data_IF_925119454435
#
_entry.id   IF_925119454435
#
_cell.length_a   1.000
_cell.length_b   1.000
_cell.length_c   1.000
_cell.angle_alpha   90.00
_cell.angle_beta   90.00
_cell.angle_gamma   90.00
#
_symmetry.space_group_name_H-M   'P 1'
#
loop_
_entity.id
_entity.type
_entity.pdbx_description
1 polymer ?
#
# COMPACT_ATOMS: atom_id res chain seq x y z
N UNK A 1 -29.58 6.64 -33.12
CA UNK A 1 -29.09 7.41 -32.27
C UNK A 1 -28.31 6.15 -31.23
N UNK A 2 -27.46 6.48 -30.72
CA UNK A 2 -26.13 5.33 -30.38
C UNK A 2 -26.10 4.52 -29.01
N UNK A 3 -26.12 2.96 -29.05
CA UNK A 3 -26.28 2.22 -27.71
C UNK A 3 -25.06 2.28 -27.48
N UNK A 4 -24.29 3.03 -27.25
CA UNK A 4 -22.74 3.28 -27.24
C UNK A 4 -22.93 4.58 -26.25
N UNK A 5 -24.37 5.11 -25.89
CA UNK A 5 -23.68 6.03 -24.72
C UNK A 5 -24.71 5.33 -23.10
N UNK A 6 -25.55 4.27 -23.50
CA UNK A 6 -26.12 4.05 -22.51
C UNK A 6 -24.81 2.94 -21.47
N UNK A 7 -23.48 1.92 -22.46
CA UNK A 7 -22.89 1.48 -21.35
C UNK A 7 -21.89 2.03 -20.58
N UNK A 8 -21.71 3.72 -21.13
CA UNK A 8 -20.32 4.13 -20.40
C UNK A 8 -20.90 4.66 -18.74
N UNK A 9 -22.37 5.26 -19.08
CA UNK A 9 -23.05 5.40 -17.70
C UNK A 9 -23.02 4.06 -16.58
N UNK A 10 -23.27 2.86 -16.83
CA UNK A 10 -23.79 1.99 -16.26
C UNK A 10 -22.42 1.84 -15.26
N UNK A 11 -20.88 1.89 -16.32
CA UNK A 11 -19.78 1.50 -15.45
C UNK A 11 -19.29 2.78 -14.24
N UNK A 12 -19.59 3.36 -14.47
CA UNK A 12 -18.94 4.60 -13.43
C UNK A 12 -20.46 4.26 -12.09
N UNK A 13 -21.26 4.39 -12.05
CA UNK A 13 -22.50 3.79 -10.97
C UNK A 13 -22.18 2.26 -10.33
N UNK A 14 -21.13 1.16 -10.82
CA UNK A 14 -20.66 0.13 -10.48
C UNK A 14 -19.58 0.23 -9.72
N UNK A 15 -18.64 1.45 -10.02
CA UNK A 15 -17.38 2.08 -9.65
C UNK A 15 -17.48 2.94 -8.08
N UNK A 16 -18.83 3.61 -8.16
CA UNK A 16 -19.33 3.96 -6.75
C UNK A 16 -19.56 3.10 -5.75
N UNK A 17 -21.03 2.57 -6.41
CA UNK A 17 -21.60 1.22 -4.80
C UNK A 17 -20.62 0.26 -4.63
N UNK A 18 -19.42 0.07 -5.54
CA UNK A 18 -18.52 -0.88 -4.62
C UNK A 18 -17.88 -0.22 -3.68
N UNK A 19 -17.39 1.21 -3.39
CA UNK A 19 -17.07 2.04 -2.79
C UNK A 19 -17.90 2.28 -1.35
N UNK A 20 -19.29 2.39 -1.65
CA UNK A 20 -19.69 2.43 -0.75
C UNK A 20 -20.66 1.43 0.01
N UNK A 21 -20.88 0.46 -0.16
CA UNK A 21 -21.09 -1.16 0.39
C UNK A 21 -20.29 -1.27 1.81
N UNK A 22 -18.64 -1.37 1.48
CA UNK A 22 -17.78 -1.27 2.51
C UNK A 22 -17.86 -0.39 3.40
N UNK A 23 -18.62 0.76 3.56
CA UNK A 23 -18.29 1.66 4.90
C UNK A 23 -19.82 1.73 5.73
N UNK A 24 -20.69 -0.04 5.52
CA UNK A 24 -21.64 1.12 5.95
C UNK A 24 -22.62 -0.89 7.02
N UNK A 25 -21.84 -1.44 7.26
CA UNK A 25 -21.86 -2.63 8.67
C UNK A 25 -21.32 -3.04 9.47
N UNK A 26 -20.76 -1.60 10.34
CA UNK A 26 -20.46 -2.31 11.70
C UNK A 26 -22.38 -2.57 12.46
N UNK A 27 -21.70 -3.99 13.25
CA UNK A 27 -23.63 -4.08 13.78
C UNK A 27 -23.65 -5.47 13.38
N UNK A 28 -23.57 -6.67 12.42
CA UNK A 28 -23.90 -7.65 12.72
C UNK A 28 -23.60 -8.88 12.50
N UNK A 29 -22.14 -9.30 13.10
CA UNK A 29 -21.68 -10.35 13.09
C UNK A 29 -21.40 -11.08 14.48
N UNK A 30 -21.68 -10.76 15.61
CA UNK A 30 -21.12 -11.12 16.68
C UNK A 30 -22.70 -10.98 17.78
N UNK A 31 -23.46 -11.78 17.19
CA UNK A 31 -24.58 -13.00 18.53
C UNK A 31 -24.34 -14.45 18.55
N UNK A 32 -23.19 -14.96 18.88
CA UNK A 32 -23.19 -16.65 18.70
C UNK A 32 -21.92 -16.92 19.63
N UNK A 33 -22.23 -16.65 21.12
CA UNK A 33 -21.25 -16.72 21.99
C UNK A 33 -20.86 -18.40 22.80
N UNK A 34 -20.14 -19.31 21.65
CA UNK A 34 -19.52 -20.26 22.09
C UNK A 34 -18.26 -19.47 22.70
N UNK A 35 -18.12 -20.49 24.53
CA UNK A 35 -16.93 -20.14 25.03
C UNK A 35 -16.08 -21.10 24.79
N UNK A 36 -14.76 -20.52 24.09
CA UNK A 36 -13.61 -21.57 23.88
C UNK A 36 -12.43 -21.01 24.83
N UNK A 37 -12.63 -21.22 26.21
CA UNK A 37 -11.31 -21.46 27.10
C UNK A 37 -10.09 -21.79 26.31
N UNK A 38 -9.28 -20.92 26.17
CA UNK A 38 -7.55 -20.78 26.18
C UNK A 38 -6.77 -20.61 27.52
N UNK A 39 -6.32 -22.15 27.80
CA UNK A 39 -5.83 -21.99 29.25
C UNK A 39 -4.80 -20.94 29.47
N UNK A 40 -4.56 -20.63 30.28
CA UNK A 40 -3.27 -19.77 30.71
C UNK A 40 -2.41 -20.91 30.74
N UNK A 41 -1.28 -20.56 30.94
CA UNK A 41 0.29 -21.20 31.17
C UNK A 41 1.52 -20.51 31.04
N UNK A 42 2.04 -20.02 32.45
CA UNK A 42 2.93 -18.93 32.81
C UNK A 42 4.52 -19.24 32.75
N UNK A 43 5.15 -17.98 32.58
CA UNK A 43 6.63 -17.99 32.62
C UNK A 43 7.21 -16.85 32.98
N UNK A 44 8.09 -16.30 33.94
CA UNK A 44 8.44 -15.20 34.80
C UNK A 44 8.72 -14.21 34.27
N UNK A 45 8.29 -12.42 34.89
CA UNK A 45 8.92 -11.64 34.94
C UNK A 45 10.52 -11.42 34.61
N UNK A 46 10.60 -10.36 33.57
CA UNK A 46 11.75 -9.69 33.46
C UNK A 46 10.55 -8.03 33.79
N UNK A 47 11.30 -7.84 34.75
CA UNK A 47 10.74 -6.05 35.12
C UNK A 47 11.62 -4.97 34.59
N UNK A 48 11.08 -4.21 33.67
CA UNK A 48 11.90 -2.79 32.92
C UNK A 48 10.67 -2.13 32.78
N UNK A 49 10.63 -0.62 33.55
CA UNK A 49 9.85 0.07 33.39
C UNK A 49 8.76 0.83 32.76
N UNK A 50 7.34 0.54 33.58
CA UNK A 50 6.04 1.08 32.53
C UNK A 50 6.71 2.33 32.21
N UNK A 51 6.50 2.30 30.88
CA UNK A 51 6.60 3.29 29.95
C UNK A 51 5.02 3.50 29.55
N UNK A 52 4.72 4.70 30.51
CA UNK A 52 3.92 5.59 30.72
C UNK A 52 3.79 6.46 29.79
N UNK A 53 3.54 5.45 28.59
CA UNK A 53 2.80 6.53 27.34
C UNK A 53 1.20 6.67 27.40
N UNK A 54 1.15 8.40 27.79
CA UNK A 54 0.01 8.55 27.23
C UNK A 54 -0.42 7.99 26.14
N UNK A 55 -1.55 7.89 25.90
CA UNK A 55 -2.10 7.05 24.16
C UNK A 55 -1.50 8.06 23.34
N UNK A 56 -0.92 8.09 22.65
CA UNK A 56 -0.45 8.83 21.68
C UNK A 56 -1.71 8.87 20.82
N UNK A 57 -2.22 10.27 20.44
CA UNK A 57 -2.99 10.83 19.24
C UNK A 57 -2.73 10.13 18.09
N UNK A 58 -1.39 10.12 17.87
CA UNK A 58 -0.99 9.68 16.62
C UNK A 58 0.51 9.27 16.85
N UNK A 59 1.05 8.53 15.95
CA UNK A 59 2.34 7.75 16.07
C UNK A 59 3.28 8.90 14.85
N UNK A 60 4.27 9.36 15.35
CA UNK A 60 5.94 10.09 14.53
C UNK A 60 5.82 9.50 13.27
N UNK A 61 6.87 10.29 12.49
CA UNK A 61 7.37 9.67 11.61
C UNK A 61 9.15 8.49 11.93
N UNK A 62 9.72 9.27 13.15
CA UNK A 62 10.63 8.14 13.84
C UNK A 62 10.00 6.97 14.17
N UNK A 63 8.82 6.83 15.11
CA UNK A 63 8.22 5.49 15.16
C UNK A 63 7.86 4.71 14.40
N UNK A 64 7.46 5.47 12.94
CA UNK A 64 7.21 4.54 11.76
C UNK A 64 8.37 4.04 11.04
N UNK A 65 9.61 4.44 11.09
CA UNK A 65 10.71 4.30 10.37
C UNK A 65 11.02 3.30 11.58
N UNK A 66 11.04 2.97 13.23
CA UNK A 66 11.57 1.76 13.68
C UNK A 66 10.22 0.60 13.22
N UNK A 67 9.26 1.14 13.23
CA UNK A 67 7.96 -0.15 12.76
C UNK A 67 8.22 -0.62 11.39
N UNK A 68 8.68 0.29 10.30
CA UNK A 68 9.21 -0.41 9.06
C UNK A 68 10.14 -1.21 8.92
N UNK A 69 11.64 -0.80 9.62
CA UNK A 69 12.45 -1.85 10.11
C UNK A 69 12.45 -2.91 11.00
N UNK A 70 11.40 -3.23 12.00
CA UNK A 70 11.39 -4.32 12.56
C UNK A 70 10.44 -5.49 11.49
N UNK A 71 9.87 -4.87 10.92
CA UNK A 71 8.69 -5.15 9.87
C UNK A 71 9.80 -5.93 8.81
N UNK A 72 11.06 -4.79 8.50
CA UNK A 72 11.64 -5.81 7.00
C UNK A 72 12.49 -6.57 8.01
N UNK A 73 13.15 -6.61 8.93
CA UNK A 73 13.43 -7.59 9.62
C UNK A 73 12.87 -8.95 10.01
N UNK A 74 11.37 -8.71 10.24
CA UNK A 74 10.43 -9.95 10.82
C UNK A 74 10.64 -10.49 9.43
N UNK A 75 10.65 -10.08 8.21
CA UNK A 75 10.84 -11.14 6.61
C UNK A 75 11.73 -11.85 6.64
N UNK A 76 12.74 -11.87 6.96
CA UNK A 76 14.33 -12.57 7.34
C UNK A 76 14.36 -12.60 5.66
N UNK A 77 14.09 -11.72 4.89
CA UNK A 77 14.91 -11.62 3.58
C UNK A 77 15.69 -10.35 3.01
N UNK A 78 17.23 -10.45 2.88
CA UNK A 78 18.03 -10.06 3.09
C UNK A 78 18.03 -8.55 1.91
N UNK A 79 17.50 -9.44 0.04
CA UNK A 79 17.61 -8.62 -0.74
C UNK A 79 17.06 -7.72 -0.56
N UNK A 80 15.45 -7.27 0.62
CA UNK A 80 15.12 -6.23 1.07
C UNK A 80 15.33 -5.21 1.65
N UNK A 81 14.86 -3.99 1.74
CA UNK A 81 15.23 -2.61 1.96
C UNK A 81 13.85 -1.54 1.86
N UNK A 82 14.08 -0.57 2.60
CA UNK A 82 13.18 0.68 2.82
C UNK A 82 13.71 1.30 1.57
N UNK A 83 13.03 1.70 0.81
CA UNK A 83 13.00 3.18 -0.26
C UNK A 83 13.03 4.43 0.37
N UNK A 84 11.52 4.45 0.88
CA UNK A 84 10.87 5.46 0.70
C UNK A 84 9.74 5.38 2.14
N UNK A 85 9.57 6.37 2.79
CA UNK A 85 8.23 6.71 3.73
C UNK A 85 7.94 7.89 3.69
N UNK A 86 6.96 8.05 3.17
CA UNK A 86 5.87 9.11 3.11
C UNK A 86 4.88 9.26 3.87
N UNK A 87 5.08 10.75 4.83
CA UNK A 87 4.05 11.32 5.42
C UNK A 87 2.99 11.59 5.18
N UNK A 88 1.52 11.13 5.47
CA UNK A 88 0.40 11.52 5.22
C UNK A 88 -0.36 11.95 6.00
N UNK A 89 -1.33 12.47 6.04
CA UNK A 89 -2.83 12.77 7.38
C UNK A 89 -2.48 11.81 7.88
N UNK A 90 -3.38 10.70 7.22
CA UNK A 90 -4.12 9.18 7.89
C UNK A 90 -3.20 8.24 8.19
N UNK A 91 -1.65 8.10 7.30
CA UNK A 91 -0.88 6.98 7.13
C UNK A 91 0.35 7.58 6.63
N UNK A 92 1.65 6.77 7.00
CA UNK A 92 2.95 6.61 6.55
C UNK A 92 2.81 5.46 5.44
N UNK A 93 2.86 5.67 4.44
CA UNK A 93 3.28 4.86 3.04
C UNK A 93 4.70 4.82 3.21
N UNK A 94 5.16 3.39 2.61
CA UNK A 94 6.46 3.00 2.83
C UNK A 94 6.14 2.26 1.36
N UNK A 95 7.72 2.02 0.76
CA UNK A 95 8.03 1.46 -0.57
C UNK A 95 9.00 0.40 -0.12
N UNK A 96 8.98 -0.60 0.04
CA UNK A 96 9.70 -1.70 0.36
C UNK A 96 10.19 -2.31 -1.06
N UNK A 97 11.82 -2.34 -1.15
CA UNK A 97 12.16 -3.04 -2.58
C UNK A 97 13.09 -3.88 -2.24
N UNK A 98 13.89 -4.60 -3.88
CA UNK A 98 14.58 -5.59 -4.13
C UNK A 98 16.15 -4.73 -4.35
N UNK A 99 17.19 -4.65 -3.20
CA UNK A 99 17.93 -3.92 -4.16
C UNK A 99 18.51 -4.71 -4.99
N UNK A 100 18.89 -6.06 -5.30
CA UNK A 100 19.69 -6.91 -6.73
C UNK A 100 18.86 -5.94 -7.85
N UNK A 101 17.47 -5.62 -8.07
CA UNK A 101 16.67 -5.46 -9.03
C UNK A 101 15.82 -4.27 -9.50
N UNK A 102 16.48 -2.87 -8.32
CA UNK A 102 15.75 -1.57 -8.04
C UNK A 102 14.21 -1.89 -8.13
N UNK A 103 13.77 -2.60 -8.38
CA UNK A 103 11.88 -2.93 -8.22
C UNK A 103 11.17 -2.65 -7.11
N UNK A 104 10.56 -1.88 -7.02
CA UNK A 104 9.35 -1.76 -5.40
C UNK A 104 9.06 -3.54 -5.69
N UNK A 105 8.97 -3.81 -4.25
CA UNK A 105 8.51 -5.13 -3.63
C UNK A 105 7.70 -5.08 -3.74
N UNK A 106 7.07 -4.37 -2.50
CA UNK A 106 5.55 -4.30 -2.22
C UNK A 106 5.35 -2.76 -1.45
N UNK A 107 4.05 -2.31 -1.04
CA UNK A 107 3.84 -1.58 -0.60
C UNK A 107 3.15 -1.61 0.80
N UNK A 108 3.42 -0.59 1.86
CA UNK A 108 2.73 -1.05 3.53
C UNK A 108 2.26 0.03 3.98
N UNK A 109 1.05 0.26 4.45
CA UNK A 109 0.69 1.53 5.53
C UNK A 109 0.81 1.04 6.67
N UNK A 110 1.22 1.98 7.42
CA UNK A 110 1.55 1.87 8.75
C UNK A 110 0.32 3.46 9.55
N UNK A 111 -0.65 3.23 10.21
CA UNK A 111 -1.97 3.47 9.88
C UNK A 111 -1.36 4.97 11.73
N UNK A 112 -1.86 5.72 11.07
CA UNK A 112 -1.63 7.35 11.98
C UNK A 112 -2.74 7.47 13.23
N UNK A 113 -3.64 6.93 13.47
CA UNK A 113 -5.00 7.75 13.95
C UNK A 113 -6.10 6.61 14.10
N UNK A 114 -7.27 6.31 15.03
CA UNK A 114 -8.01 5.69 15.23
C UNK A 114 -7.57 4.14 15.78
N UNK A 115 -8.35 3.18 15.98
CA UNK A 115 -8.08 1.58 16.38
C UNK A 115 -6.82 0.61 15.87
N UNK A 116 -6.41 1.34 14.78
CA UNK A 116 -5.45 1.03 13.85
C UNK A 116 -3.94 1.48 13.91
N UNK A 117 -3.83 2.34 14.94
CA UNK A 117 -2.56 2.95 15.24
C UNK A 117 -1.31 2.29 15.59
N UNK A 118 -0.80 2.33 14.29
CA UNK A 118 0.78 1.58 14.75
C UNK A 118 0.98 0.97 13.92
N UNK A 119 0.00 0.11 13.42
CA UNK A 119 -0.72 -1.11 12.84
C UNK A 119 -0.36 -0.81 11.43
N UNK A 120 1.13 -1.64 11.45
CA UNK A 120 1.67 -2.00 9.83
C UNK A 120 0.48 -3.17 8.89
N UNK A 121 0.30 -2.26 7.68
CA UNK A 121 -0.95 -3.69 7.09
C UNK A 121 0.04 -3.37 5.53
N UNK A 122 -0.04 -4.16 4.35
CA UNK A 122 -0.16 -3.66 2.85
C UNK A 122 -1.14 -3.14 2.84
N UNK A 123 -0.65 -2.02 1.33
CA UNK A 123 -1.26 -0.96 1.05
C UNK A 123 -2.21 -1.86 0.28
N UNK A 124 -3.82 -1.12 0.67
CA UNK A 124 -4.80 -1.56 -0.20
C UNK A 124 -5.13 -1.65 -1.97
N UNK A 125 -5.74 -2.71 -2.79
CA UNK A 125 -5.36 -2.43 -4.26
C UNK A 125 -4.24 -3.02 -5.02
N UNK A 126 -3.51 -2.27 -5.56
CA UNK A 126 -2.68 -2.38 -6.57
C UNK A 126 -1.23 -3.70 -5.84
N UNK A 127 -1.02 -2.95 -4.91
CA UNK A 127 -0.01 -3.92 -3.86
C UNK A 127 -0.46 -5.33 -3.71
N UNK A 128 -2.02 -5.24 -3.36
CA UNK A 128 -2.49 -6.36 -3.33
C UNK A 128 -3.25 -7.23 -4.03
N UNK A 129 -3.36 -6.94 -5.26
CA UNK A 129 -4.36 -7.45 -6.62
C UNK A 129 -3.56 -7.35 -7.73
N UNK A 130 -2.79 -6.82 -8.43
CA UNK A 130 -1.50 -6.27 -9.34
C UNK A 130 -0.22 -6.75 -8.64
N UNK A 131 0.03 -6.83 -7.72
CA UNK A 131 1.79 -7.30 -7.59
C UNK A 131 1.70 -9.08 -7.54
N UNK A 132 2.30 -9.27 -8.70
CA UNK A 132 2.83 -10.38 -9.53
C UNK A 132 3.35 -11.57 -8.55
N UNK A 133 4.49 -10.84 -7.95
CA UNK A 133 5.61 -11.46 -6.88
C UNK A 133 5.01 -11.26 -5.06
N UNK A 134 4.68 -10.37 -4.79
CA UNK A 134 4.55 -10.21 -3.55
C UNK A 134 3.37 -9.99 -2.97
N UNK A 135 2.35 -10.01 -4.35
CA UNK A 135 1.05 -9.82 -3.86
C UNK A 135 -0.03 -11.45 -3.58
N UNK A 136 -1.08 -10.87 -3.41
CA UNK A 136 -2.16 -11.90 -3.46
C UNK A 136 -2.78 -12.64 -2.48
N UNK A 137 -4.03 -13.39 -2.36
CA UNK A 137 -4.59 -14.63 -1.33
C UNK A 137 -3.78 -15.52 -0.35
N UNK A 138 -2.47 -15.76 -1.66
CA UNK A 138 -1.68 -16.69 -1.30
C UNK A 138 -0.50 -16.72 -0.69
N UNK A 139 0.03 -15.25 -0.75
CA UNK A 139 1.16 -14.69 0.41
C UNK A 139 0.32 -14.34 1.69
N UNK A 140 -1.08 -14.10 1.97
CA UNK A 140 -1.05 -13.71 3.33
C UNK A 140 -2.05 -14.19 3.58
N UNK A 141 -2.18 -15.72 3.03
CA UNK A 141 -3.26 -17.18 3.93
C UNK A 141 -2.18 -18.24 4.31
N UNK A 142 -1.16 -18.19 4.04
CA UNK A 142 -0.25 -19.42 4.39
C UNK A 142 1.69 -18.95 4.79
N UNK A 143 1.47 -17.94 4.64
CA UNK A 143 3.57 -17.23 5.30
C UNK A 143 3.96 -17.86 3.62
N UNK A 144 5.21 -17.17 3.58
CA UNK A 144 6.28 -16.60 2.26
C UNK A 144 6.38 -18.79 1.75
N UNK A 145 5.92 -19.99 2.44
CA UNK A 145 6.37 -21.29 2.39
C UNK A 145 6.07 -21.91 1.40
N UNK A 146 4.70 -21.60 1.09
CA UNK A 146 3.85 -22.74 0.27
C UNK A 146 4.04 -21.96 -0.82
N UNK A 147 5.09 -22.50 -1.58
CA UNK A 147 5.51 -22.38 -3.28
C UNK A 147 5.24 -23.08 -4.26
N UNK A 148 3.89 -23.20 -5.18
CA UNK A 148 3.54 -22.99 -6.83
C UNK A 148 4.40 -21.89 -7.19
N UNK A 149 5.84 -22.11 -8.22
CA UNK A 149 6.23 -21.51 -8.20
C UNK A 149 5.35 -20.89 -9.91
N UNK A 150 4.69 -19.50 -9.75
CA UNK A 150 4.84 -18.63 -11.12
C UNK A 150 5.68 -18.93 -11.46
N UNK A 151 6.26 -19.11 -13.12
CA UNK A 151 7.11 -18.79 -13.51
C UNK A 151 7.71 -16.99 -13.08
N UNK A 152 9.38 -17.53 -12.78
CA UNK A 152 10.36 -16.21 -12.16
C UNK A 152 9.21 -15.06 -12.37
N UNK A 153 8.91 -14.65 -10.98
CA UNK A 153 7.82 -13.00 -11.63
C UNK A 153 8.69 -12.28 -12.26
N UNK A 154 8.60 -11.82 -13.58
CA UNK A 154 9.52 -10.94 -14.40
C UNK A 154 9.06 -9.49 -13.88
N UNK A 155 9.81 -8.18 -13.93
CA UNK A 155 9.78 -7.06 -13.70
C UNK A 155 9.60 -6.26 -15.33
N UNK A 156 9.48 -7.44 -15.95
CA UNK A 156 8.95 -6.90 -17.46
C UNK A 156 7.65 -6.89 -17.83
N UNK A 157 7.54 -5.55 -18.07
CA UNK A 157 5.90 -5.15 -18.53
C UNK A 157 5.65 -5.07 -20.20
N UNK A 158 4.09 -5.50 -20.19
CA UNK A 158 4.03 -5.16 -21.94
C UNK A 158 3.69 -3.56 -22.11
N UNK A 159 3.18 -2.86 -20.86
CA UNK A 159 3.42 -1.38 -21.05
C UNK A 159 4.77 -1.39 -19.98
N UNK A 160 5.49 -0.06 -20.84
CA UNK A 160 6.94 0.33 -20.33
C UNK A 160 6.20 0.92 -19.53
N UNK A 161 7.54 1.59 -18.46
CA UNK A 161 7.64 3.45 -17.72
C UNK A 161 6.99 4.35 -18.48
N UNK A 162 7.24 4.64 -19.88
CA UNK A 162 7.06 5.53 -20.26
C UNK A 162 5.37 5.93 -20.87
N UNK A 163 5.02 4.77 -21.69
CA UNK A 163 3.87 4.52 -21.90
C UNK A 163 2.78 4.43 -20.75
N UNK A 164 3.29 3.62 -19.49
CA UNK A 164 2.23 4.14 -18.09
C UNK A 164 2.43 5.40 -17.33
N UNK A 165 3.58 6.38 -17.40
CA UNK A 165 3.77 8.11 -17.68
C UNK A 165 2.34 8.35 -18.63
N UNK A 166 2.27 8.00 -19.50
CA UNK A 166 1.71 8.87 -20.40
C UNK A 166 -0.17 8.36 -20.20
N UNK A 167 -0.27 7.06 -19.93
CA UNK A 167 -1.51 6.75 -19.42
C UNK A 167 -2.12 7.62 -18.30
N UNK A 168 -0.89 7.50 -16.83
CA UNK A 168 -1.11 8.65 -16.09
C UNK A 168 -1.12 9.84 -15.81
N UNK A 169 -0.66 10.38 -17.12
CA UNK A 169 -0.76 12.20 -17.37
C UNK A 169 -1.85 12.41 -17.86
N UNK A 170 -2.30 11.41 -18.80
CA UNK A 170 -4.04 11.57 -19.34
C UNK A 170 -5.14 11.87 -18.36
N UNK A 171 -4.79 10.51 -17.02
CA UNK A 171 -5.25 10.38 -16.35
C UNK A 171 -5.98 12.02 -15.59
N UNK A 172 -4.73 12.69 -15.02
CA UNK A 172 -4.42 13.50 -14.71
C UNK A 172 -5.00 14.96 -14.81
N UNK A 173 -4.30 14.96 -16.60
CA UNK A 173 -4.88 15.73 -17.26
C UNK A 173 -7.06 16.08 -17.51
N UNK A 174 -7.36 14.72 -17.00
CA UNK A 174 -8.80 15.02 -17.07
C UNK A 174 -9.43 14.69 -15.30
N UNK A 175 -8.94 14.70 -14.83
CA UNK A 175 -9.19 14.60 -13.36
C UNK A 175 -8.61 15.27 -12.20
N UNK A 176 -7.51 16.07 -12.57
CA UNK A 176 -6.64 16.73 -12.03
C UNK A 176 -6.09 17.98 -12.30
N UNK A 177 -6.67 18.75 -13.15
CA UNK A 177 -6.27 19.96 -14.16
C UNK A 177 -4.67 20.27 -13.51
N UNK A 178 -4.14 20.56 -14.19
CA UNK A 178 -2.84 21.19 -14.03
C UNK A 178 -1.58 20.35 -13.18
N UNK A 179 -2.43 19.35 -12.44
CA UNK A 179 -1.05 18.59 -12.11
C UNK A 179 -0.62 17.85 -12.93
N UNK A 180 0.92 17.25 -12.14
CA UNK A 180 1.93 16.71 -13.25
C UNK A 180 2.20 15.18 -12.02
N UNK A 181 3.15 14.22 -12.92
CA UNK A 181 3.72 12.95 -12.00
C UNK A 181 4.71 13.64 -11.88
N UNK A 182 5.57 13.53 -10.47
CA UNK A 182 6.48 13.68 -9.86
C UNK A 182 7.68 12.80 -9.93
N UNK A 183 7.12 11.27 -9.21
CA UNK A 183 7.87 10.51 -9.28
C UNK A 183 7.22 9.15 -9.67
N UNK A 184 8.30 7.94 -9.85
CA UNK A 184 7.46 6.72 -10.37
C UNK A 184 8.59 5.63 -9.89
N UNK A 185 7.71 5.17 -8.91
CA UNK A 185 8.13 3.65 -8.37
C UNK A 185 7.45 2.22 -9.20
N UNK A 186 8.65 1.77 -10.09
CA UNK A 186 8.11 0.43 -10.52
C UNK A 186 7.92 -0.87 -9.47
N UNK A 187 7.04 -1.60 -9.55
CA UNK A 187 6.81 -3.16 -8.93
C UNK A 187 5.97 -3.82 -9.59
N UNK A 188 6.17 -4.91 -9.08
CA UNK A 188 6.34 -6.42 -10.34
C UNK A 188 4.17 -6.38 -10.41
N UNK A 189 3.95 -6.06 -11.61
CA UNK A 189 2.79 -6.26 -12.03
C UNK A 189 2.24 -3.96 -12.27
N UNK A 190 3.16 -3.39 -12.08
CA UNK A 190 2.30 -2.04 -11.97
C UNK A 190 3.48 -0.67 -11.67
N UNK A 191 2.99 0.15 -11.55
CA UNK A 191 3.86 1.67 -11.43
C UNK A 191 2.85 2.37 -10.98
N UNK A 192 3.18 2.83 -9.30
CA UNK A 192 3.07 3.69 -8.51
C UNK A 192 3.51 5.10 -8.58
N UNK A 193 2.89 6.23 -8.91
CA UNK A 193 3.07 7.70 -9.22
C UNK A 193 2.95 8.51 -8.21
N UNK A 194 3.69 9.24 -7.72
CA UNK A 194 3.26 10.71 -7.32
C UNK A 194 2.91 11.21 -8.35
N UNK A 195 2.22 12.26 -7.74
CA UNK A 195 1.60 13.31 -8.47
C UNK A 195 1.29 14.47 -7.36
N UNK A 196 1.64 15.96 -8.67
CA UNK A 196 1.78 17.25 -7.64
C UNK A 196 1.68 18.40 -8.70
N UNK A 197 1.69 19.88 -7.97
CA UNK A 197 1.66 20.78 -8.68
C UNK A 197 2.73 21.80 -7.95
N UNK A 198 3.58 22.27 -9.21
CA UNK A 198 4.89 23.02 -9.00
C UNK A 198 5.63 21.63 -8.04
N UNK A 199 6.15 22.15 -7.18
CA UNK A 199 6.74 21.45 -6.09
C UNK A 199 6.32 20.36 -4.79
N UNK A 200 4.50 20.87 -4.96
CA UNK A 200 4.09 20.35 -4.01
C UNK A 200 3.48 18.68 -4.55
N UNK A 201 3.88 17.75 -3.72
CA UNK A 201 2.74 16.47 -3.83
C UNK A 201 1.49 16.28 -3.51
N UNK A 202 0.64 16.24 -4.05
CA UNK A 202 -1.03 16.02 -4.05
C UNK A 202 -1.71 14.55 -3.79
N UNK A 203 -1.12 13.61 -3.70
CA UNK A 203 -1.47 12.29 -3.92
C UNK A 203 -0.74 11.26 -4.48
N UNK A 204 -1.20 10.03 -4.82
CA UNK A 204 -0.70 9.13 -5.70
C UNK A 204 -1.74 7.84 -6.16
N UNK A 205 -1.45 7.72 -7.34
CA UNK A 205 -2.64 6.64 -8.41
C UNK A 205 -1.19 5.54 -8.51
N UNK A 206 -1.51 4.59 -9.35
CA UNK A 206 -0.80 3.15 -9.67
C UNK A 206 -1.47 3.09 -11.16
N UNK A 207 -0.78 2.57 -12.29
CA UNK A 207 -1.01 2.05 -13.52
C UNK A 207 -0.64 0.86 -13.66
N UNK A 208 -2.10 -0.04 -14.17
CA UNK A 208 -1.22 -1.40 -13.99
C UNK A 208 -0.51 -2.20 -15.14
N UNK A 209 0.44 -2.64 -15.33
CA UNK A 209 1.64 -2.76 -16.35
C UNK A 209 1.49 -3.74 -17.43
N UNK A 210 0.00 -4.09 -17.56
CA UNK A 210 -0.52 -5.37 -18.56
C UNK A 210 -2.09 -4.70 -19.35
N UNK A 211 -2.50 -4.10 -18.68
CA UNK A 211 -3.97 -3.38 -19.04
C UNK A 211 -4.27 -2.13 -19.29
N UNK A 212 -3.05 -1.05 -18.57
CA UNK A 212 -3.01 0.26 -17.96
C UNK A 212 -3.86 0.58 -17.29
N UNK A 213 -4.72 0.19 -16.56
CA UNK A 213 -5.90 0.58 -15.81
C UNK A 213 -5.22 1.31 -14.46
N UNK A 214 -5.42 2.58 -14.39
CA UNK A 214 -5.78 3.61 -13.44
C UNK A 214 -6.15 3.23 -11.93
N UNK A 215 -5.30 3.58 -10.84
CA UNK A 215 -6.01 3.58 -9.81
C UNK A 215 -5.19 4.52 -8.85
N UNK A 216 -6.75 5.33 -8.13
CA UNK A 216 -6.09 6.42 -7.29
C UNK A 216 -6.50 6.03 -6.16
N UNK A 217 -5.25 6.57 -5.44
CA UNK A 217 -4.96 6.18 -3.54
C UNK A 217 -5.62 7.58 -2.93
N UNK A 218 -6.74 6.69 -2.56
CA UNK A 218 -8.07 8.27 -2.23
C UNK A 218 -7.81 7.85 -0.39
N UNK A 219 -6.92 6.72 0.09
CA UNK A 219 -7.13 6.77 1.75
C UNK A 219 -5.66 7.07 2.69
N UNK A 220 -5.01 8.09 2.28
CA UNK A 220 -4.01 8.92 2.55
C UNK A 220 -4.34 10.01 3.36
N UNK A 221 -5.09 11.26 2.90
CA UNK A 221 -5.16 12.33 3.04
C UNK A 221 -4.43 13.13 2.12
N UNK A 222 -4.46 14.67 3.18
CA UNK A 222 -2.57 15.37 2.45
C UNK A 222 -1.44 14.88 2.54
N UNK A 223 -0.47 15.06 1.87
CA UNK A 223 0.72 15.07 2.08
C UNK A 223 1.38 15.58 2.91
N UNK A 224 2.16 15.51 4.07
CA UNK A 224 3.11 16.11 4.88
C UNK A 224 4.25 16.28 4.71
N UNK A 225 4.98 15.09 4.46
CA UNK A 225 6.55 15.18 3.97
C UNK A 225 7.28 13.69 3.38
N UNK A 226 8.05 13.49 3.08
CA UNK A 226 8.76 12.40 2.77
C UNK A 226 10.61 12.09 2.63
N UNK A 227 10.66 11.05 3.10
CA UNK A 227 12.07 10.56 3.37
C UNK A 227 12.49 9.40 2.39
N UNK A 228 13.67 9.97 1.59
CA UNK A 228 13.73 9.01 0.70
C UNK A 228 15.14 7.70 1.41
N UNK A 229 15.71 6.61 1.20
CA UNK A 229 16.86 6.12 1.50
C UNK A 229 17.50 5.72 0.52
N UNK A 230 18.69 6.11 0.16
CA UNK A 230 19.76 5.65 -1.28
C UNK A 230 19.80 4.87 -0.68
N UNK A 231 20.05 3.51 -1.59
CA UNK A 231 20.63 2.01 -1.13
C UNK A 231 21.89 2.47 -1.28
N UNK A 232 22.50 1.98 -0.27
CA UNK A 232 23.77 1.81 -0.18
C UNK A 232 24.48 0.64 -1.14
N UNK A 233 25.06 1.19 -1.94
CA UNK A 233 25.35 0.35 -3.00
C UNK A 233 27.12 -0.07 -2.66
N UNK A 234 27.25 -0.51 -1.45
CA UNK A 234 28.15 -1.04 -1.08
C UNK A 234 28.87 -2.70 -1.47
#
# INVERSE_FOLDING_TARGET
MNGKLAIGIVLTALGLLGTLALMLTPSLYLRGGYEVEYCSMMGPSMIGQPIKQTPESSISLDQAKRLAEQYLDSLGVEDLAVKEIMEFERNFYIVFYERKTGAGAFEALIWKTGSSIGRITPEPGPNMMWNTKYGGPMVHMGGWLNRRPNPLPSNYMPIDEDEARRIGQKYLDEYFPGAEIKETTQFYGYYTFDFGRGDKIHGMFSVNGYSGQVWYHSWHGSFIRMEEYEGNHG
#
